data_IF_492708897752
#
_entry.id   IF_492708897752
#
_cell.length_a   1.000
_cell.length_b   1.000
_cell.length_c   1.000
_cell.angle_alpha   90.00
_cell.angle_beta   90.00
_cell.angle_gamma   90.00
#
_symmetry.space_group_name_H-M   'P 1'
#
loop_
_entity.id
_entity.type
_entity.pdbx_description
1 polymer ?
#
# COMPACT_ATOMS: atom_id res chain seq x y z
N UNK A 1 2.05 -21.75 14.52
CA UNK A 1 1.80 -20.46 13.77
C UNK A 1 0.79 -19.70 13.79
N UNK A 2 -0.04 -19.35 14.62
CA UNK A 2 -1.52 -19.12 15.07
C UNK A 2 -1.39 -17.33 14.53
N UNK A 3 -2.08 -16.90 13.70
CA UNK A 3 -2.99 -15.60 14.15
C UNK A 3 -1.69 -14.53 13.53
N UNK A 4 -1.26 -14.57 11.84
CA UNK A 4 -1.31 -13.40 11.02
C UNK A 4 -2.89 -12.21 11.15
N UNK A 5 -3.27 -12.25 12.61
CA UNK A 5 -4.53 -11.60 11.82
C UNK A 5 -4.63 -10.30 11.31
N UNK A 6 -5.31 -11.07 9.63
CA UNK A 6 -5.14 -9.50 8.81
C UNK A 6 -6.00 -8.40 9.62
N UNK A 7 -5.56 -7.31 10.35
CA UNK A 7 -6.25 -6.35 10.96
C UNK A 7 -6.80 -5.51 10.16
N UNK A 8 -8.00 -6.01 10.03
CA UNK A 8 -9.11 -5.70 8.98
C UNK A 8 -9.89 -4.44 9.03
N UNK A 9 -9.97 -3.99 10.64
CA UNK A 9 -10.16 -3.12 11.50
C UNK A 9 -9.13 -1.79 10.72
N UNK A 10 -7.90 -2.18 10.82
CA UNK A 10 -7.11 -1.01 10.22
C UNK A 10 -6.87 -0.97 8.71
N UNK A 11 -7.38 -2.28 7.85
CA UNK A 11 -7.86 -1.64 6.30
C UNK A 11 -9.07 -0.85 6.16
N UNK A 12 -10.27 -0.87 6.98
CA UNK A 12 -11.49 -0.05 7.00
C UNK A 12 -10.87 1.09 7.37
N UNK A 13 -10.42 1.78 7.96
CA UNK A 13 -9.39 2.67 8.98
C UNK A 13 -8.81 3.47 7.57
N UNK A 14 -7.81 2.72 6.96
CA UNK A 14 -7.58 3.06 5.95
C UNK A 14 -7.92 3.63 4.70
N UNK A 15 -9.17 2.40 4.27
CA UNK A 15 -10.31 2.56 2.89
C UNK A 15 -11.01 4.34 3.34
N UNK A 16 -11.59 4.16 5.03
CA UNK A 16 -12.13 5.05 4.68
C UNK A 16 -11.26 6.71 5.32
N UNK A 17 -10.10 6.57 5.92
CA UNK A 17 -9.27 7.94 5.28
C UNK A 17 -9.40 8.36 3.81
N UNK A 18 -8.79 7.38 2.97
CA UNK A 18 -8.61 7.30 1.45
C UNK A 18 -9.88 8.24 1.34
N UNK A 19 -11.42 7.69 1.80
CA UNK A 19 -12.25 7.99 0.87
C UNK A 19 -12.36 9.40 1.73
N UNK A 20 -12.41 9.99 2.99
CA UNK A 20 -11.93 11.43 3.32
C UNK A 20 -11.09 12.25 2.34
N UNK A 21 -9.84 11.73 2.04
CA UNK A 21 -9.01 12.06 1.33
C UNK A 21 -9.44 12.84 -0.10
N UNK A 22 -10.18 11.90 -0.83
CA UNK A 22 -10.99 11.80 -1.89
C UNK A 22 -11.82 12.79 -2.15
N UNK A 23 -12.37 12.76 -0.91
CA UNK A 23 -13.76 13.74 -0.87
C UNK A 23 -13.83 15.27 -0.62
N UNK A 24 -12.31 15.28 0.48
CA UNK A 24 -11.60 16.73 -0.13
C UNK A 24 -10.81 17.16 -1.07
N UNK A 25 -10.45 16.38 -1.57
CA UNK A 25 -9.79 16.96 -3.37
C UNK A 25 -10.86 17.14 -4.41
N UNK A 26 -11.48 16.70 -4.32
CA UNK A 26 -12.92 16.71 -5.05
C UNK A 26 -13.55 18.07 -4.25
N UNK A 27 -13.77 17.81 -3.28
CA UNK A 27 -14.63 19.51 -2.87
C UNK A 27 -13.46 20.60 -2.99
N UNK A 28 -12.04 20.71 -3.50
CA UNK A 28 -11.64 21.86 -4.03
C UNK A 28 -11.03 21.90 -5.62
N UNK A 29 -11.79 20.93 -6.07
CA UNK A 29 -11.42 21.30 -7.53
C UNK A 29 -10.08 20.48 -8.26
N UNK A 30 -9.32 20.12 -7.17
CA UNK A 30 -7.74 19.83 -7.57
C UNK A 30 -7.86 18.69 -8.37
N UNK A 31 -8.15 18.37 -9.76
CA UNK A 31 -8.34 16.74 -10.70
C UNK A 31 -6.58 16.64 -10.63
N UNK A 32 -5.51 17.78 -10.01
CA UNK A 32 -4.11 17.31 -11.00
C UNK A 32 -3.73 16.20 -9.89
N UNK A 33 -3.74 16.98 -8.61
CA UNK A 33 -3.36 16.14 -7.25
C UNK A 33 -4.82 14.37 -7.56
N UNK A 34 -6.22 14.85 -7.52
CA UNK A 34 -6.68 13.53 -8.04
C UNK A 34 -6.50 12.76 -8.83
N UNK A 35 -5.65 13.21 -9.92
CA UNK A 35 -5.26 12.21 -10.94
C UNK A 35 -4.22 11.04 -10.05
N UNK A 36 -3.54 11.93 -9.22
CA UNK A 36 -2.28 11.22 -8.37
C UNK A 36 -2.52 10.74 -7.62
N UNK A 37 -3.60 10.78 -6.74
CA UNK A 37 -3.87 10.59 -5.48
C UNK A 37 -4.31 8.95 -5.71
N UNK A 38 -5.76 9.18 -6.57
CA UNK A 38 -6.56 7.42 -6.90
C UNK A 38 -5.18 7.01 -7.04
N UNK A 39 -4.53 6.15 -7.68
CA UNK A 39 -3.78 5.59 -8.35
C UNK A 39 -2.89 4.80 -7.10
N UNK A 40 -2.38 5.68 -6.26
CA UNK A 40 -1.44 5.88 -5.43
C UNK A 40 -2.41 4.72 -3.93
N UNK A 41 -3.83 5.07 -3.97
CA UNK A 41 -4.83 4.52 -3.02
C UNK A 41 -4.94 3.12 -3.91
N UNK A 42 -4.97 3.07 -4.71
CA UNK A 42 -5.37 1.81 -5.07
C UNK A 42 -4.44 0.88 -5.32
N UNK A 43 -3.20 1.15 -5.30
CA UNK A 43 -1.95 0.16 -5.28
C UNK A 43 -1.44 -0.04 -3.57
N UNK A 44 -1.63 1.07 -2.83
CA UNK A 44 -1.23 0.91 -1.08
C UNK A 44 -2.06 0.35 -0.36
N UNK A 45 -3.51 0.22 -0.67
CA UNK A 45 -4.43 -0.59 0.12
C UNK A 45 -4.15 -1.76 0.08
N UNK A 46 -4.80 -2.09 -1.29
CA UNK A 46 -4.64 -3.84 -1.70
C UNK A 46 -2.52 -4.00 -1.39
N UNK A 47 -2.15 -3.85 -1.19
CA UNK A 47 -0.42 -4.19 -1.16
C UNK A 47 -0.08 -4.13 0.27
N UNK A 48 -0.72 -3.16 1.17
CA UNK A 48 -0.90 -3.27 2.96
C UNK A 48 -2.18 -4.54 3.63
N UNK A 49 -2.85 -5.13 2.36
CA UNK A 49 -3.49 -6.10 2.73
C UNK A 49 -2.45 -7.29 2.30
N UNK A 50 -2.18 -7.68 0.99
CA UNK A 50 -2.04 -8.95 0.56
C UNK A 50 -0.56 -8.88 0.76
N UNK A 51 0.25 -7.79 1.96
CA UNK A 51 1.98 -7.99 1.78
C UNK A 51 2.92 -9.22 1.68
N UNK A 52 1.89 -10.09 2.13
CA UNK A 52 2.64 -11.22 2.45
C UNK A 52 2.56 -12.19 1.30
N UNK A 53 1.26 -12.24 0.48
CA UNK A 53 1.06 -12.73 -0.27
C UNK A 53 2.16 -12.12 -1.56
N UNK A 54 2.38 -10.61 -1.97
CA UNK A 54 2.94 -10.06 -2.68
C UNK A 54 4.32 -10.53 -2.62
N UNK A 55 5.18 -10.13 -1.29
CA UNK A 55 6.40 -10.85 -1.12
C UNK A 55 6.53 -12.19 -1.32
N UNK A 56 5.91 -13.43 -1.11
CA UNK A 56 6.03 -14.43 -1.78
C UNK A 56 5.90 -14.56 -2.98
N UNK A 57 4.95 -14.11 -3.96
CA UNK A 57 5.03 -14.04 -5.15
C UNK A 57 5.98 -13.52 -5.50
N UNK A 58 6.82 -12.29 -4.90
CA UNK A 58 8.06 -11.84 -5.88
C UNK A 58 9.41 -12.73 -5.62
N UNK A 59 9.39 -13.46 -3.78
CA UNK A 59 10.25 -14.47 -4.17
C UNK A 59 10.11 -15.63 -5.05
N UNK A 60 8.67 -15.97 -5.23
CA UNK A 60 8.54 -16.77 -6.29
C UNK A 60 8.82 -16.53 -7.88
N UNK A 61 8.48 -15.22 -8.23
CA UNK A 61 8.98 -15.07 -9.27
C UNK A 61 10.36 -14.83 -9.51
N UNK A 62 11.60 -14.57 -8.55
CA UNK A 62 12.80 -13.78 -8.53
C UNK A 62 13.43 -15.64 -8.45
N UNK A 63 12.72 -16.66 -7.76
CA UNK A 63 13.04 -17.88 -7.57
C UNK A 63 13.16 -18.71 -9.14
N UNK A 64 12.47 -18.48 -9.53
CA UNK A 64 12.02 -19.25 -11.26
C UNK A 64 12.88 -18.26 -12.55
N UNK A 65 13.20 -17.18 -12.34
CA UNK A 65 14.08 -16.54 -13.27
C UNK A 65 15.93 -16.07 -12.79
N UNK A 66 16.03 -16.61 -11.46
CA UNK A 66 17.27 -16.73 -10.74
C UNK A 66 18.43 -17.97 -10.72
N UNK A 67 17.40 -18.61 -9.91
CA UNK A 67 17.59 -19.86 -9.30
C UNK A 67 17.86 -21.32 -9.74
N UNK A 68 18.72 -22.34 -9.82
CA UNK A 68 19.28 -23.15 -10.36
C UNK A 68 18.35 -24.59 -9.56
N UNK A 69 18.55 -24.29 -8.50
CA UNK A 69 17.83 -25.04 -7.48
C UNK A 69 16.38 -23.93 -6.85
N UNK A 70 15.26 -25.15 -6.36
CA UNK A 70 13.87 -24.00 -5.85
C UNK A 70 14.38 -24.43 -4.51
N UNK A 71 14.53 -23.03 -4.19
CA UNK A 71 13.91 -22.83 -2.96
C UNK A 71 12.49 -22.73 -2.12
N UNK A 72 12.21 -22.58 -1.04
CA UNK A 72 10.50 -22.66 -0.69
C UNK A 72 9.96 -21.27 -0.79
N UNK A 73 10.96 -20.38 -1.27
CA UNK A 73 10.13 -19.00 -1.66
C UNK A 73 9.45 -18.11 -0.59
N UNK A 74 9.64 -18.83 0.71
CA UNK A 74 9.57 -18.11 2.00
C UNK A 74 10.14 -16.59 2.04
N UNK A 75 9.35 -15.51 2.47
CA UNK A 75 9.37 -13.99 2.85
C UNK A 75 10.04 -14.10 4.11
N UNK A 76 11.34 -14.05 4.00
CA UNK A 76 11.92 -13.29 5.22
C UNK A 76 11.07 -12.13 6.15
N UNK A 77 11.06 -12.27 7.65
CA UNK A 77 10.17 -11.44 8.58
C UNK A 77 10.76 -10.18 8.47
N UNK A 78 12.33 -9.09 7.62
CA UNK A 78 13.13 -8.41 7.59
C UNK A 78 12.41 -7.91 6.74
N UNK A 79 11.78 -8.21 5.39
CA UNK A 79 11.39 -8.48 4.10
C UNK A 79 9.72 -7.21 3.83
N UNK A 80 9.25 -8.43 4.86
CA UNK A 80 7.74 -8.45 5.61
C UNK A 80 7.41 -6.87 6.78
N UNK A 81 8.90 -6.53 7.46
CA UNK A 81 8.89 -5.53 8.03
C UNK A 81 8.80 -4.21 7.06
N UNK A 82 10.31 -4.37 6.26
CA UNK A 82 10.65 -3.35 5.37
C UNK A 82 9.07 -2.85 4.18
N UNK A 83 8.53 -3.76 3.65
CA UNK A 83 7.04 -3.78 2.78
C UNK A 83 6.08 -3.07 3.93
N UNK A 84 5.94 -3.55 4.48
CA UNK A 84 5.24 -2.78 6.19
C UNK A 84 5.11 -1.10 5.68
N UNK A 85 6.58 -0.76 6.12
CA UNK A 85 6.95 0.11 6.55
C UNK A 85 7.25 1.37 4.62
N UNK A 86 7.64 0.70 3.91
CA UNK A 86 7.44 1.60 2.71
C UNK A 86 5.64 1.58 2.08
N UNK A 87 4.59 0.95 1.98
CA UNK A 87 3.39 0.95 2.04
C UNK A 87 2.91 1.92 3.06
N UNK A 88 3.10 2.12 4.77
CA UNK A 88 2.95 3.12 5.48
C UNK A 88 3.67 4.75 4.62
N UNK A 89 4.90 4.66 4.57
CA UNK A 89 5.22 5.86 3.88
C UNK A 89 4.56 6.15 2.66
N UNK A 90 4.41 5.64 1.70
CA UNK A 90 3.02 5.87 0.66
C UNK A 90 2.33 6.23 0.94
N UNK A 91 1.28 5.66 1.77
CA UNK A 91 0.31 6.10 2.60
C UNK A 91 0.03 7.31 2.90
N UNK A 92 0.88 7.79 3.80
CA UNK A 92 1.34 9.51 4.40
C UNK A 92 1.87 10.30 3.78
N UNK A 93 2.26 9.53 2.32
CA UNK A 93 2.61 10.43 1.32
C UNK A 93 1.48 11.03 0.68
N UNK A 94 0.45 9.97 0.53
CA UNK A 94 -0.78 10.29 -0.47
C UNK A 94 -1.63 11.44 0.50
N UNK A 95 -1.35 11.19 1.77
CA UNK A 95 -2.62 12.19 3.08
C UNK A 95 -1.95 13.40 2.80
N UNK A 96 -0.65 13.28 3.06
CA UNK A 96 -0.30 14.76 2.57
C UNK A 96 -0.29 15.62 1.04
N UNK A 97 -0.72 14.53 0.40
CA UNK A 97 -1.22 15.48 -1.36
C UNK A 97 -2.57 15.83 -1.40
N UNK A 98 -3.30 14.80 -0.34
CA UNK A 98 -5.04 15.36 -0.29
C UNK A 98 -4.51 16.53 0.94
N UNK A 99 -4.15 16.76 1.19
CA UNK A 99 -3.64 18.16 2.27
C UNK A 99 -3.56 19.68 1.83
N UNK A 100 -2.45 18.94 0.95
CA UNK A 100 -2.21 20.21 -0.06
C UNK A 100 -2.53 20.29 -1.04
N UNK A 101 -3.88 19.79 -1.61
CA UNK A 101 -5.17 20.11 -2.24
C UNK A 101 -5.74 21.04 -1.60
N UNK A 102 -5.76 21.21 -0.19
CA UNK A 102 -6.81 22.44 0.21
C UNK A 102 -5.63 23.30 0.73
N UNK A 103 -4.18 23.76 0.32
CA UNK A 103 -3.55 24.54 0.63
C UNK A 103 -3.24 25.54 -0.79
N UNK A 104 -2.85 24.61 -1.75
CA UNK A 104 -2.82 25.11 -3.59
C UNK A 104 -4.00 25.37 -4.08
N UNK A 105 -5.47 25.93 -3.27
CA UNK A 105 -6.61 25.65 -3.78
C UNK A 105 -7.00 27.50 -3.94
#
# INVERSE_FOLDING_TARGET
>A
MTEKRKNIKFLICQIVVAILGLVWIIVRGNTVLLSAYIPIMVIVIPATYFNYTLCKLENKWHSMWHERTPCDGEPSDFRLLMGKISEWILFIMALVLALLSGMIA
#
